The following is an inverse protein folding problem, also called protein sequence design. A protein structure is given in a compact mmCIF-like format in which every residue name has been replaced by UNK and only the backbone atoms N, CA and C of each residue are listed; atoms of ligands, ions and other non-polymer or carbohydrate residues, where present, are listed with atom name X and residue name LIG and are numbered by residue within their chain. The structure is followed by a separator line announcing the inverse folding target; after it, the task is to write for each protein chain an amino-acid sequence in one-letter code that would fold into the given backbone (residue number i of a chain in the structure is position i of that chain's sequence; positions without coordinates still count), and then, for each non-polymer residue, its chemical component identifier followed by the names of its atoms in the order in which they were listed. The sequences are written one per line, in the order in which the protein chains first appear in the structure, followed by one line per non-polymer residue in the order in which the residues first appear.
data_IF_176518007336
#
_entry.id   IF_176518007336
#
_cell.length_a   1.000
_cell.length_b   1.000
_cell.length_c   1.000
_cell.angle_alpha   90.00
_cell.angle_beta   90.00
_cell.angle_gamma   90.00
#
_symmetry.space_group_name_H-M   'P 1'
#
loop_
_entity.id
_entity.type
_entity.pdbx_description
1 polymer ?
#
# COMPACT_ATOMS: atom_id res chain seq x y z
N UNK A 1 -7.84 23.63 11.17
CA UNK A 1 -9.09 22.11 11.40
C UNK A 1 -7.74 21.58 10.79
N UNK A 2 -6.99 20.81 12.26
CA UNK A 2 -6.15 19.32 11.60
C UNK A 2 -7.21 18.39 10.92
N UNK A 3 -6.48 18.73 9.44
CA UNK A 3 -7.19 17.56 8.30
C UNK A 3 -6.24 16.24 8.72
N UNK A 4 -7.36 15.18 9.37
CA UNK A 4 -6.81 14.15 9.22
C UNK A 4 -6.99 13.66 8.21
N UNK A 5 -5.57 12.99 7.58
CA UNK A 5 -6.05 11.93 6.35
C UNK A 5 -6.96 11.02 6.60
N UNK A 6 -7.96 11.01 5.51
CA UNK A 6 -9.05 9.82 5.56
C UNK A 6 -8.77 8.65 4.22
N UNK A 7 -8.48 7.56 4.39
CA UNK A 7 -8.10 6.28 3.12
C UNK A 7 -8.57 6.49 2.23
N UNK A 8 -8.39 6.80 0.82
CA UNK A 8 -9.67 6.52 -0.40
C UNK A 8 -9.09 5.31 -0.70
N UNK A 9 -8.01 4.83 -1.09
CA UNK A 9 -7.35 3.59 -0.99
C UNK A 9 -6.65 2.57 -0.71
N UNK A 10 -7.20 1.58 -0.48
CA UNK A 10 -6.17 0.64 -0.15
C UNK A 10 -6.12 -0.88 0.00
N UNK A 11 -4.94 -1.25 -0.62
CA UNK A 11 -4.78 -2.65 -1.29
C UNK A 11 -3.73 -3.45 -0.62
N UNK A 12 -3.78 -4.78 -0.65
CA UNK A 12 -2.65 -5.77 -0.50
C UNK A 12 -2.40 -6.96 -1.54
N UNK A 13 -1.48 -6.57 -1.74
CA UNK A 13 -1.26 -8.27 -2.78
C UNK A 13 0.40 -8.70 -2.21
N UNK A 14 0.19 -10.65 -2.82
CA UNK A 14 1.28 -11.18 -2.65
C UNK A 14 1.05 -12.16 -1.33
N UNK A 15 1.51 -13.23 -1.25
CA UNK A 15 1.17 -14.00 0.16
C UNK A 15 2.67 -14.08 1.57
N UNK A 16 3.73 -14.69 0.99
CA UNK A 16 5.06 -14.64 1.75
C UNK A 16 5.37 -13.37 1.95
N UNK A 17 5.70 -12.61 -0.01
CA UNK A 17 5.93 -11.21 0.38
C UNK A 17 5.09 -10.71 -0.27
N UNK A 18 4.04 -9.97 0.56
CA UNK A 18 3.20 -8.88 0.12
C UNK A 18 3.48 -7.19 -0.34
N UNK A 19 3.10 -6.88 -1.01
CA UNK A 19 3.06 -5.65 -1.54
C UNK A 19 1.83 -5.00 -1.23
N UNK A 20 1.64 -4.02 -0.34
CA UNK A 20 0.47 -2.13 -0.06
C UNK A 20 0.63 -1.37 -0.76
N UNK A 21 -0.37 -0.59 -1.22
CA UNK A 21 -0.21 0.28 -1.36
C UNK A 21 -2.02 1.02 -1.13
N UNK A 22 -1.31 1.90 -0.21
CA UNK A 22 -2.61 2.83 0.55
C UNK A 22 -2.41 4.49 0.14
N UNK A 23 -3.45 5.19 -0.20
CA UNK A 23 -3.76 6.54 -0.67
C UNK A 23 -4.68 7.18 0.41
N UNK A 24 -4.31 8.26 1.00
CA UNK A 24 -5.16 8.83 2.22
C UNK A 24 -5.11 10.59 1.49
N UNK A 25 -6.23 11.04 1.78
CA UNK A 25 -6.49 12.68 1.60
C UNK A 25 -6.70 13.26 2.64
N UNK A 26 -6.14 14.64 2.63
CA UNK A 26 -6.77 15.44 3.98
C UNK A 26 -7.54 16.86 3.32
N UNK A 27 -8.14 16.43 2.27
CA UNK A 27 -8.84 17.91 1.74
C UNK A 27 -7.80 18.85 0.87
N UNK A 28 -6.77 18.22 1.39
CA UNK A 28 -5.61 19.61 0.15
C UNK A 28 -4.18 18.71 -0.33
N UNK A 29 -3.94 17.23 0.19
CA UNK A 29 -2.68 16.82 0.18
C UNK A 29 -3.39 15.36 0.20
N UNK A 30 -2.96 14.65 -0.90
CA UNK A 30 -2.47 12.85 -0.92
C UNK A 30 -1.51 12.26 -0.46
N UNK A 31 -1.42 11.63 0.50
CA UNK A 31 -0.73 10.53 1.51
C UNK A 31 -0.54 9.62 0.42
N UNK A 32 0.79 8.75 -0.18
CA UNK A 32 0.76 7.72 -0.97
C UNK A 32 1.66 7.01 0.11
N UNK A 33 1.29 5.74 0.33
CA UNK A 33 2.04 5.21 1.45
C UNK A 33 1.97 3.21 0.54
N UNK A 34 3.16 3.36 0.69
CA UNK A 34 4.03 1.85 -0.37
C UNK A 34 4.83 0.91 0.54
N UNK A 35 4.01 -0.31 0.99
CA UNK A 35 4.50 -1.22 2.17
C UNK A 35 5.01 -1.90 1.50
N UNK A 36 6.23 -3.21 2.15
CA UNK A 36 6.49 -4.08 1.55
C UNK A 36 6.40 -5.31 3.32
N UNK A 37 5.76 -5.99 2.89
CA UNK A 37 5.70 -6.82 4.33
C UNK A 37 6.19 -8.50 3.79
N UNK A 38 6.71 -9.23 4.88
CA UNK A 38 7.19 -10.72 4.66
C UNK A 38 5.90 -11.05 5.63
N UNK A 39 5.51 -12.26 5.73
CA UNK A 39 4.76 -13.59 6.36
C UNK A 39 5.52 -14.54 6.76
N UNK A 40 5.75 -13.99 8.46
CA UNK A 40 6.52 -14.83 9.41
C UNK A 40 6.29 -17.03 8.36
N UNK A 41 6.96 -17.71 8.44
CA UNK A 41 6.55 -18.88 8.28
C UNK A 41 6.27 -19.82 9.46
N UNK A 42 5.59 -19.95 9.84
CA UNK A 42 5.01 -21.14 11.51
C UNK A 42 5.08 -22.72 10.81
N UNK A 43 5.94 -23.34 11.76
CA UNK A 43 6.15 -24.93 11.52
C UNK A 43 4.63 -25.51 11.76
N UNK A 44 4.58 -26.68 11.39
CA UNK A 44 3.17 -27.26 11.46
C UNK A 44 2.88 -27.54 13.05
N UNK A 45 4.03 -28.12 14.12
CA UNK A 45 3.41 -27.60 15.47
C UNK A 45 3.64 -26.92 15.99
N UNK A 46 3.54 -25.50 15.41
CA UNK A 46 3.38 -24.21 16.08
C UNK A 46 1.54 -24.23 15.61
N UNK A 47 1.87 -24.35 14.43
CA UNK A 47 0.01 -24.37 13.88
C UNK A 47 -0.97 -25.14 14.82
N UNK A 48 -0.70 -26.32 15.25
CA UNK A 48 -1.31 -26.94 16.02
C UNK A 48 -1.33 -26.37 17.44
N UNK A 49 -0.29 -25.71 17.88
CA UNK A 49 -0.46 -24.53 19.35
C UNK A 49 -1.33 -23.61 18.69
N UNK A 50 -1.94 -23.38 17.94
CA UNK A 50 -2.86 -22.02 17.53
C UNK A 50 -1.87 -20.79 17.08
N UNK A 51 -0.36 -20.92 17.13
CA UNK A 51 0.15 -19.65 16.84
C UNK A 51 0.34 -19.32 15.32
N UNK A 52 -0.51 -17.94 14.98
CA UNK A 52 -0.64 -17.95 13.70
C UNK A 52 0.38 -16.91 13.11
N UNK A 53 0.69 -17.19 11.78
CA UNK A 53 1.85 -16.27 11.21
C UNK A 53 1.71 -15.44 11.17
N UNK A 54 2.53 -14.13 11.18
CA UNK A 54 2.59 -12.99 11.54
C UNK A 54 3.16 -12.20 10.02
N UNK A 55 2.79 -11.05 9.75
CA UNK A 55 3.07 -10.24 8.98
C UNK A 55 4.21 -9.18 9.29
N UNK A 56 5.55 -8.83 8.95
CA UNK A 56 6.27 -7.80 9.36
C UNK A 56 6.68 -6.82 8.48
N UNK A 57 6.40 -5.48 8.80
CA UNK A 57 6.59 -4.68 7.55
C UNK A 57 8.44 -4.63 7.69
N UNK A 58 8.50 -4.73 6.18
CA UNK A 58 10.27 -4.82 5.86
C UNK A 58 10.31 -3.24 4.95
N UNK A 59 9.95 -2.79 4.52
CA UNK A 59 9.71 -1.07 3.66
C UNK A 59 8.61 -0.37 3.72
N UNK A 60 8.35 0.81 4.01
CA UNK A 60 7.72 1.92 4.03
C UNK A 60 8.41 2.86 3.30
N UNK A 61 7.40 3.61 2.17
CA UNK A 61 7.90 4.55 1.82
C UNK A 61 6.70 5.71 1.62
N UNK A 62 6.72 6.98 2.03
CA UNK A 62 5.81 7.75 1.92
C UNK A 62 6.21 9.09 1.25
N UNK A 63 5.07 9.49 0.43
CA UNK A 63 4.86 10.06 -0.54
C UNK A 63 3.87 11.09 -1.01
N UNK A 64 4.15 12.43 -0.87
CA UNK A 64 2.94 13.44 -0.40
C UNK A 64 2.85 14.13 -2.04
N UNK A 65 1.87 14.12 -2.57
CA UNK A 65 1.27 15.39 -3.25
C UNK A 65 -0.11 15.81 -3.38
N UNK A 66 -0.09 17.43 -4.31
CA UNK A 66 -1.41 18.30 -3.80
C UNK A 66 -2.13 17.86 -4.45
N UNK A 67 -1.97 17.28 -6.05
CA UNK A 67 -2.90 16.11 -7.60
C UNK A 67 -2.32 15.00 -7.42
N UNK A 68 -3.24 14.36 -8.32
CA UNK A 68 -2.94 12.92 -8.85
C UNK A 68 -2.51 12.90 -9.75
N UNK A 69 -2.78 14.33 -11.03
CA UNK A 69 -2.48 14.03 -12.30
C UNK A 69 -1.64 14.30 -12.55
N UNK A 70 -0.64 14.87 -11.68
CA UNK A 70 0.91 15.12 -12.04
C UNK A 70 1.75 13.77 -11.34
N UNK A 71 1.74 12.55 -11.20
CA UNK A 71 1.93 11.58 -10.29
C UNK A 71 2.65 11.01 -11.41
N UNK A 72 3.76 10.88 -11.61
CA UNK A 72 4.36 10.01 -12.76
C UNK A 72 4.99 8.49 -11.95
N UNK A 73 3.24 7.72 -11.39
CA UNK A 73 3.17 6.28 -11.30
C UNK A 73 3.70 5.13 -11.90
N UNK A 74 4.42 5.34 -12.71
CA UNK A 74 5.26 4.82 -13.47
C UNK A 74 6.94 3.99 -12.85
N UNK A 75 7.06 5.44 -12.05
CA UNK A 75 8.51 5.56 -11.46
C UNK A 75 8.50 5.10 -9.96
N UNK A 76 6.96 4.88 -9.24
CA UNK A 76 6.68 4.91 -8.15
C UNK A 76 6.53 3.04 -7.69
N UNK A 77 6.79 2.62 -6.54
CA UNK A 77 7.28 1.62 -6.03
C UNK A 77 5.79 0.33 -5.98
N UNK A 78 5.96 -0.90 -6.52
CA UNK A 78 4.58 -1.49 -6.50
C UNK A 78 3.72 -1.16 -7.60
N UNK A 79 4.67 -1.06 -8.95
CA UNK A 79 3.75 -0.81 -9.80
C UNK A 79 2.30 -1.51 -10.53
N UNK A 80 1.97 -2.58 -9.75
CA UNK A 80 1.29 -3.51 -10.21
C UNK A 80 -0.15 -2.85 -9.24
N UNK A 81 0.24 -2.49 -8.74
CA UNK A 81 -1.08 -1.89 -7.33
C UNK A 81 -1.47 -0.32 -7.78
N UNK A 82 -0.35 0.41 -7.79
CA UNK A 82 -0.51 1.58 -8.84
C UNK A 82 -1.54 1.68 -9.88
N UNK A 83 -1.77 0.74 -10.62
CA UNK A 83 -1.64 0.75 -12.27
C UNK A 83 -3.26 0.27 -11.45
N UNK A 84 -3.77 -0.75 -11.18
CA UNK A 84 -5.06 -0.74 -10.60
C UNK A 84 -5.61 0.42 -9.97
N UNK A 85 -4.94 0.58 -9.13
CA UNK A 85 -5.65 2.16 -8.66
C UNK A 85 -5.61 3.62 -9.73
N UNK A 86 -4.75 3.74 -10.62
CA UNK A 86 -5.25 4.83 -11.89
C UNK A 86 -6.53 4.05 -12.59
N UNK A 87 -6.26 2.75 -12.43
CA UNK A 87 -7.53 2.13 -13.63
C UNK A 87 -8.80 2.09 -12.83
N UNK A 88 -8.72 1.94 -11.68
CA UNK A 88 -10.01 2.16 -10.75
C UNK A 88 -10.62 3.59 -10.48
N UNK A 89 -9.83 4.54 -10.56
CA UNK A 89 -9.97 6.20 -10.50
C UNK A 89 -9.85 6.82 -11.68
N UNK A 90 -9.78 6.40 -12.78
CA UNK A 90 -9.80 6.85 -14.39
C UNK A 90 -8.50 7.99 -14.23
N UNK A 91 -7.28 7.67 -13.78
CA UNK A 91 -6.11 8.47 -13.76
C UNK A 91 -5.37 8.02 -14.82
N UNK A 92 -4.70 8.72 -15.43
CA UNK A 92 -3.93 8.80 -16.34
C UNK A 92 -2.43 8.28 -15.90
N UNK A 93 -2.47 7.05 -16.37
CA UNK A 93 -1.04 6.53 -16.33
C UNK A 93 -0.12 6.56 -16.90
N UNK A 94 1.02 7.50 -15.81
CA UNK A 94 2.11 8.42 -16.40
C UNK A 94 3.07 7.65 -16.04
#
# INVERSE_FOLDING_TARGET
MDSSYQPIYRRLKGNTFSEGFSIFYNGEKYKLVFQKFKRDQVSKSDKKKGIKPKRKLLMESNFFFTTLENIEFSQLPCKTLSKEFCEKFNIIWK
#
